data_IF_815581203049
#
_entry.id   IF_815581203049
#
_cell.length_a   1.000
_cell.length_b   1.000
_cell.length_c   1.000
_cell.angle_alpha   90.00
_cell.angle_beta   90.00
_cell.angle_gamma   90.00
#
_symmetry.space_group_name_H-M   'P 1'
#
loop_
_entity.id
_entity.type
_entity.pdbx_description
1 polymer ?
#
# COMPACT_ATOMS: atom_id res chain seq x y z
N UNK A 1 -19.19 57.85 15.61
CA UNK A 1 -18.49 56.53 15.51
C UNK A 1 -18.61 55.90 16.22
N UNK A 2 -18.95 54.71 15.74
CA UNK A 2 -19.30 53.30 16.53
C UNK A 2 -18.40 52.09 15.86
N UNK A 3 -17.43 51.14 16.46
CA UNK A 3 -17.03 50.41 15.95
C UNK A 3 -17.80 49.19 15.89
N UNK A 4 -18.23 49.03 14.74
CA UNK A 4 -18.60 47.32 14.22
C UNK A 4 -17.34 46.15 13.75
N UNK A 5 -16.91 45.57 14.81
CA UNK A 5 -16.64 43.96 14.67
C UNK A 5 -17.47 43.15 13.85
N UNK A 6 -16.90 43.32 12.46
CA UNK A 6 -17.56 42.17 11.90
C UNK A 6 -16.91 40.85 12.18
N UNK A 7 -17.22 39.79 12.65
CA UNK A 7 -17.07 38.71 12.70
C UNK A 7 -17.32 37.49 11.73
N UNK A 8 -16.95 37.21 10.84
CA UNK A 8 -16.69 36.38 9.63
C UNK A 8 -17.49 34.68 10.68
N UNK A 9 -18.86 34.56 10.08
CA UNK A 9 -19.49 33.18 10.53
C UNK A 9 -19.15 32.53 9.20
N UNK A 10 -18.41 31.77 8.73
CA UNK A 10 -18.53 30.89 7.64
C UNK A 10 -19.11 29.37 8.10
N UNK A 11 -20.49 29.71 7.25
CA UNK A 11 -21.28 28.07 8.20
C UNK A 11 -20.43 27.23 7.13
N UNK A 12 -19.79 25.99 8.06
CA UNK A 12 -19.35 24.63 7.80
C UNK A 12 -20.06 24.11 7.02
N UNK A 13 -20.80 23.95 6.01
CA UNK A 13 -21.72 23.07 5.28
C UNK A 13 -21.00 21.69 5.75
N UNK A 14 -20.97 20.64 6.39
CA UNK A 14 -20.47 19.11 6.44
C UNK A 14 -21.74 18.48 5.98
N UNK A 15 -21.10 18.15 4.41
CA UNK A 15 -22.07 16.83 3.86
C UNK A 15 -21.09 15.75 4.43
N UNK A 16 -22.07 15.18 5.49
CA UNK A 16 -21.35 13.91 5.62
C UNK A 16 -22.26 12.73 4.77
N UNK A 17 -21.08 12.49 4.07
CA UNK A 17 -21.49 10.88 3.31
C UNK A 17 -20.96 9.78 3.91
N UNK A 18 -21.78 9.80 4.97
CA UNK A 18 -21.81 7.74 5.26
C UNK A 18 -21.20 7.54 4.52
N UNK A 19 -19.60 7.25 4.18
CA UNK A 19 -18.86 6.02 3.53
C UNK A 19 -18.29 5.75 4.71
N UNK A 20 -18.65 4.84 6.20
CA UNK A 20 -17.74 3.84 6.31
C UNK A 20 -17.12 2.96 5.35
N UNK A 21 -15.56 3.40 6.01
CA UNK A 21 -14.25 2.47 6.31
C UNK A 21 -13.31 3.57 5.99
N UNK A 22 -12.77 4.36 7.04
CA UNK A 22 -11.56 4.21 7.72
C UNK A 22 -10.56 3.26 7.43
N UNK A 23 -9.93 2.62 6.39
CA UNK A 23 -9.04 1.47 6.53
C UNK A 23 -7.65 2.70 6.80
N UNK A 24 -7.37 2.78 7.57
CA UNK A 24 -6.07 2.74 8.60
C UNK A 24 -5.64 1.47 7.92
N UNK A 25 -4.71 1.10 7.06
CA UNK A 25 -3.98 -0.36 7.00
C UNK A 25 -2.99 -0.15 7.68
N UNK A 26 -3.11 -1.61 8.57
CA UNK A 26 -2.67 -2.01 9.38
C UNK A 26 -0.26 -1.61 8.93
N UNK A 27 -0.09 -0.70 9.50
CA UNK A 27 1.52 -0.67 9.78
C UNK A 27 1.88 -2.65 9.67
N UNK A 28 2.76 -2.53 8.55
CA UNK A 28 3.77 -3.61 8.17
C UNK A 28 4.19 -4.00 9.77
N UNK A 29 4.03 -4.37 10.72
CA UNK A 29 4.69 -4.80 12.10
C UNK A 29 5.32 -6.15 11.55
N UNK A 30 6.53 -6.15 10.91
CA UNK A 30 7.05 -7.56 11.20
C UNK A 30 7.82 -7.58 12.56
N UNK A 31 6.87 -8.57 13.22
CA UNK A 31 7.43 -9.18 14.44
C UNK A 31 8.60 -9.43 14.34
N UNK A 32 9.67 -8.64 14.48
CA UNK A 32 11.32 -8.82 14.80
C UNK A 32 11.40 -9.55 15.95
N UNK A 33 11.36 -11.29 16.22
CA UNK A 33 11.88 -12.19 16.77
C UNK A 33 13.15 -11.40 17.45
N UNK A 34 13.29 -10.63 18.32
CA UNK A 34 14.63 -9.99 19.11
C UNK A 34 14.85 -11.23 19.90
N UNK A 35 15.87 -12.20 19.50
CA UNK A 35 16.92 -13.05 20.36
C UNK A 35 16.80 -12.87 21.92
N UNK A 36 16.13 -12.40 23.24
CA UNK A 36 16.47 -12.45 23.93
C UNK A 36 16.40 -13.58 24.55
N UNK A 37 18.29 -13.60 24.60
CA UNK A 37 18.67 -14.30 25.69
C UNK A 37 18.28 -14.06 27.16
N UNK A 38 17.75 -15.56 27.43
CA UNK A 38 17.21 -16.01 28.52
C UNK A 38 18.54 -15.77 29.49
N UNK A 39 18.67 -14.83 29.99
CA UNK A 39 19.94 -14.84 31.51
C UNK A 39 18.69 -15.57 32.76
N UNK A 40 18.83 -16.89 33.29
CA UNK A 40 18.14 -17.38 33.85
C UNK A 40 18.33 -16.66 35.31
N UNK A 41 17.56 -15.99 35.90
CA UNK A 41 17.29 -15.31 37.49
C UNK A 41 16.66 -16.43 38.09
N UNK A 42 17.07 -17.08 39.00
CA UNK A 42 15.88 -17.82 39.73
C UNK A 42 14.89 -17.41 40.48
N UNK A 43 13.87 -17.32 40.50
CA UNK A 43 12.84 -17.22 41.68
C UNK A 43 12.08 -18.24 41.66
N UNK A 44 11.84 -19.66 42.39
CA UNK A 44 10.91 -19.80 43.03
C UNK A 44 9.32 -19.10 43.51
N UNK A 45 8.63 -19.62 42.05
CA UNK A 45 7.46 -19.37 43.12
C UNK A 45 6.43 -20.52 42.12
N UNK A 46 5.84 -20.94 42.85
CA UNK A 46 5.14 -22.52 42.51
C UNK A 46 3.88 -21.80 42.41
N UNK A 47 2.67 -21.56 41.41
CA UNK A 47 1.53 -21.04 41.23
C UNK A 47 0.89 -22.37 39.79
N UNK A 48 0.17 -22.86 40.71
CA UNK A 48 -0.48 -24.07 40.06
C UNK A 48 -1.26 -23.72 38.72
N UNK A 49 -0.50 -24.57 37.45
CA UNK A 49 -1.41 -24.70 35.97
C UNK A 49 -2.66 -25.28 36.67
N UNK A 50 -3.85 -24.70 36.04
CA UNK A 50 -5.00 -24.91 35.93
C UNK A 50 -5.69 -23.94 34.68
N UNK A 51 -5.53 -24.04 33.46
CA UNK A 51 -6.18 -22.98 32.18
C UNK A 51 -5.40 -23.22 31.14
N UNK A 52 -5.92 -24.00 30.43
CA UNK A 52 -5.78 -24.56 28.70
C UNK A 52 -4.63 -23.89 28.11
N UNK A 53 -3.89 -25.27 27.49
CA UNK A 53 -2.71 -24.57 26.59
C UNK A 53 -3.11 -23.53 25.54
N UNK A 54 -3.11 -22.42 26.03
CA UNK A 54 -3.03 -21.38 24.61
C UNK A 54 -3.28 -22.07 23.34
N UNK A 55 -4.33 -22.26 23.09
CA UNK A 55 -4.59 -22.80 21.23
C UNK A 55 -4.63 -21.83 20.84
N UNK A 56 -2.80 -21.52 20.06
CA UNK A 56 -2.39 -20.70 19.20
C UNK A 56 -3.48 -20.08 18.48
N UNK A 57 -3.71 -19.13 18.19
CA UNK A 57 -5.54 -19.11 17.64
C UNK A 57 -5.27 -18.67 16.67
N UNK A 58 -5.85 -20.17 15.69
CA UNK A 58 -5.91 -20.50 14.26
C UNK A 58 -6.81 -19.80 13.85
N UNK A 59 -6.05 -18.94 13.20
CA UNK A 59 -6.80 -17.79 12.25
C UNK A 59 -7.89 -18.82 11.56
N UNK A 60 -9.24 -18.10 11.55
CA UNK A 60 -10.22 -19.18 10.63
C UNK A 60 -10.11 -18.19 8.73
N UNK A 61 -10.66 -19.64 8.15
CA UNK A 61 -10.94 -19.23 6.65
C UNK A 61 -11.94 -17.63 6.21
N UNK A 62 -11.19 -16.75 4.81
CA UNK A 62 -12.05 -15.79 5.28
C UNK A 62 -12.13 -15.90 3.97
N UNK A 63 -13.18 -15.01 3.28
CA UNK A 63 -13.59 -14.83 1.60
C UNK A 63 -11.81 -13.81 1.55
N UNK A 64 -11.38 -14.49 0.33
CA UNK A 64 -10.38 -13.48 -0.15
C UNK A 64 -10.72 -12.12 -0.82
N UNK A 65 -12.05 -12.11 -1.05
CA UNK A 65 -12.17 -10.57 -1.90
C UNK A 65 -13.24 -10.30 -0.97
N UNK A 66 -13.83 -9.20 -0.79
CA UNK A 66 -15.22 -8.53 -0.50
C UNK A 66 -16.24 -8.88 -1.48
N UNK A 67 -17.05 -7.80 -0.73
CA UNK A 67 -18.13 -8.48 -1.54
C UNK A 67 -18.64 -7.12 -2.87
N UNK A 68 -17.40 -6.43 -2.77
CA UNK A 68 -17.22 -4.74 -3.59
C UNK A 68 -16.09 -5.26 -4.71
N UNK A 69 -15.41 -6.46 -4.49
CA UNK A 69 -14.24 -7.11 -5.46
C UNK A 69 -13.05 -6.66 -4.61
N UNK A 70 -12.89 -5.73 -3.98
CA UNK A 70 -11.53 -5.81 -3.32
C UNK A 70 -10.61 -6.92 -2.93
N UNK A 71 -9.41 -6.80 -2.46
CA UNK A 71 -9.01 -7.50 -1.39
C UNK A 71 -9.27 -7.60 -0.19
N UNK A 72 -9.50 -8.70 0.66
CA UNK A 72 -9.75 -8.86 2.27
C UNK A 72 -8.49 -8.87 3.28
N UNK A 73 -8.87 -7.75 3.94
CA UNK A 73 -7.68 -7.24 4.86
C UNK A 73 -7.10 -8.69 5.40
N UNK A 74 -8.61 -9.05 5.85
CA UNK A 74 -8.54 -10.23 6.76
C UNK A 74 -7.61 -11.36 6.22
N UNK A 75 -8.02 -11.90 4.76
CA UNK A 75 -7.04 -12.57 3.96
C UNK A 75 -5.65 -12.44 3.88
N UNK A 76 -5.41 -10.89 3.50
CA UNK A 76 -3.69 -10.57 3.44
C UNK A 76 -3.16 -10.49 4.80
N UNK A 77 -3.52 -10.16 5.74
CA UNK A 77 -3.00 -10.66 7.34
C UNK A 77 -2.76 -11.89 7.94
N UNK A 78 -3.50 -13.00 6.90
CA UNK A 78 -3.64 -13.85 7.30
C UNK A 78 -2.98 -14.95 6.51
N UNK A 79 -2.28 -14.50 5.48
CA UNK A 79 -1.18 -15.11 4.70
C UNK A 79 0.27 -14.37 4.48
N UNK A 80 -0.13 -13.15 5.01
CA UNK A 80 1.26 -12.14 5.25
C UNK A 80 2.38 -12.90 5.63
N UNK A 81 2.58 -14.00 6.35
CA UNK A 81 3.55 -14.42 7.05
C UNK A 81 3.95 -15.56 5.83
N UNK A 82 3.54 -15.91 5.46
CA UNK A 82 3.52 -17.64 4.49
C UNK A 82 3.99 -16.84 2.73
N UNK A 83 4.06 -15.72 2.83
CA UNK A 83 4.67 -14.93 1.47
C UNK A 83 5.85 -14.53 1.53
N UNK A 84 7.03 -15.07 1.04
CA UNK A 84 8.22 -14.20 0.82
C UNK A 84 8.88 -14.12 -0.46
N UNK A 85 9.82 -12.75 -0.01
CA UNK A 85 10.10 -12.20 -1.61
C UNK A 85 11.36 -12.82 -1.66
N UNK A 86 12.06 -14.00 -2.94
CA UNK A 86 13.01 -14.24 -3.09
C UNK A 86 14.11 -13.15 -3.01
N UNK A 87 14.93 -13.10 -2.56
CA UNK A 87 16.15 -12.18 -2.61
C UNK A 87 16.73 -12.30 -4.15
N UNK A 88 16.83 -13.57 -4.46
CA UNK A 88 18.07 -14.15 -6.02
C UNK A 88 16.86 -13.97 -6.95
N UNK A 89 15.76 -14.07 -6.74
CA UNK A 89 14.74 -13.97 -8.23
C UNK A 89 14.10 -12.79 -8.35
N UNK A 90 14.04 -12.06 -7.23
CA UNK A 90 13.38 -10.79 -6.80
C UNK A 90 11.65 -11.11 -7.26
N UNK A 91 11.26 -12.33 -6.95
CA UNK A 91 9.87 -13.24 -7.16
C UNK A 91 9.16 -13.04 -5.72
N UNK A 92 7.83 -12.87 -5.39
CA UNK A 92 7.35 -13.28 -4.54
C UNK A 92 6.71 -14.99 -4.53
N UNK A 93 7.38 -15.83 -3.37
CA UNK A 93 6.90 -17.16 -3.47
C UNK A 93 6.19 -17.80 -1.91
N UNK A 94 5.33 -18.79 -2.38
CA UNK A 94 4.56 -19.52 -0.85
C UNK A 94 6.10 -19.97 0.09
N UNK A 95 6.14 -19.71 1.07
CA UNK A 95 6.34 -20.53 2.09
C UNK A 95 5.51 -21.59 2.69
N UNK A 96 5.52 -22.56 2.30
CA UNK A 96 4.90 -23.32 2.47
C UNK A 96 5.19 -24.04 4.24
N UNK A 97 5.88 -23.65 4.88
CA UNK A 97 5.97 -24.06 6.29
C UNK A 97 5.14 -23.16 7.40
N UNK A 98 4.98 -22.01 6.68
CA UNK A 98 4.18 -20.76 7.56
C UNK A 98 2.59 -20.72 6.95
N UNK A 99 2.16 -21.22 5.81
CA UNK A 99 0.85 -21.24 5.55
C UNK A 99 0.14 -21.61 6.75
N UNK A 100 -1.46 -21.24 7.06
CA UNK A 100 -1.88 -21.68 7.55
C UNK A 100 -2.68 -23.20 7.05
N UNK A 101 -2.79 -24.08 8.63
CA UNK A 101 -2.87 -25.07 8.70
C UNK A 101 -4.29 -25.79 8.24
N UNK A 102 -5.38 -24.78 8.15
CA UNK A 102 -6.70 -24.66 7.75
C UNK A 102 -7.24 -23.97 6.69
N UNK A 103 -6.07 -23.90 5.83
CA UNK A 103 -6.40 -22.49 4.37
C UNK A 103 -6.91 -23.52 3.60
N UNK A 104 -8.21 -22.88 2.96
CA UNK A 104 -9.15 -23.73 2.06
C UNK A 104 -8.49 -23.43 0.79
N UNK A 105 -8.72 -24.34 -0.44
CA UNK A 105 -8.56 -24.20 -1.55
C UNK A 105 -8.91 -23.04 -2.40
N UNK A 106 -10.21 -22.40 -2.15
CA UNK A 106 -10.24 -21.13 -2.49
C UNK A 106 -9.59 -20.36 -2.03
N UNK A 107 -9.20 -20.29 -0.78
CA UNK A 107 -8.23 -19.05 -1.04
C UNK A 107 -6.64 -19.30 -0.84
N UNK A 108 -6.16 -20.73 -1.01
CA UNK A 108 -5.09 -21.13 -1.69
C UNK A 108 -5.06 -20.56 -3.14
N UNK A 109 -6.26 -21.15 -4.40
CA UNK A 109 -6.19 -20.28 -5.22
C UNK A 109 -6.08 -18.57 -5.69
N UNK A 110 -6.57 -18.48 -4.63
CA UNK A 110 -6.73 -16.83 -5.33
C UNK A 110 -5.05 -16.14 -4.92
N UNK A 111 -4.69 -16.67 -3.79
CA UNK A 111 -3.05 -16.63 -3.34
C UNK A 111 -2.37 -16.94 -4.50
N UNK A 112 -2.47 -18.31 -4.82
CA UNK A 112 -1.62 -18.38 -5.96
C UNK A 112 -1.56 -17.26 -7.38
N UNK A 113 -3.04 -16.78 -7.52
CA UNK A 113 -3.18 -15.84 -8.54
C UNK A 113 -2.34 -14.79 -8.13
N UNK A 114 -2.57 -14.10 -6.97
CA UNK A 114 -2.49 -12.77 -6.90
C UNK A 114 -0.88 -12.63 -6.79
N UNK A 115 -0.28 -14.17 -6.25
CA UNK A 115 1.41 -14.03 -6.21
C UNK A 115 2.00 -14.18 -7.60
N UNK A 116 0.96 -14.80 -8.38
CA UNK A 116 1.50 -14.92 -10.16
C UNK A 116 1.35 -13.53 -11.11
N UNK A 117 0.15 -12.78 -10.61
CA UNK A 117 0.00 -11.56 -11.05
C UNK A 117 1.11 -10.24 -10.77
N UNK A 118 1.61 -10.37 -9.63
CA UNK A 118 2.10 -9.73 -8.62
C UNK A 118 3.28 -10.26 -9.36
N UNK A 119 3.85 -11.13 -9.14
CA UNK A 119 5.37 -10.91 -9.93
C UNK A 119 5.85 -10.72 -11.66
N UNK A 120 4.25 -11.25 -12.58
CA UNK A 120 4.35 -10.60 -13.66
C UNK A 120 4.87 -8.87 -13.84
N UNK A 121 3.86 -8.11 -12.96
CA UNK A 121 4.42 -6.71 -12.67
C UNK A 121 5.40 -6.29 -12.31
N UNK A 122 5.82 -6.92 -11.24
CA UNK A 122 7.05 -7.00 -10.76
C UNK A 122 8.37 -7.37 -11.53
N UNK A 123 8.43 -8.03 -12.10
CA UNK A 123 9.50 -8.40 -12.97
C UNK A 123 9.58 -8.05 -14.28
N UNK A 124 8.42 -7.33 -14.79
CA UNK A 124 8.72 -6.05 -15.69
C UNK A 124 8.76 -4.90 -15.43
N UNK A 125 8.34 -4.25 -14.56
CA UNK A 125 8.95 -3.13 -13.78
C UNK A 125 10.49 -3.29 -13.31
N UNK A 126 10.62 -4.14 -12.78
CA UNK A 126 11.98 -3.88 -12.29
C UNK A 126 13.53 -3.96 -13.40
N UNK A 127 13.03 -4.23 -14.64
CA UNK A 127 13.99 -4.22 -15.44
C UNK A 127 14.13 -3.12 -16.48
N UNK A 128 13.43 -2.15 -16.05
CA UNK A 128 12.54 -0.76 -16.52
C UNK A 128 13.42 0.25 -16.23
N UNK A 129 13.16 -0.11 -14.85
CA UNK A 129 13.69 0.63 -14.16
C UNK A 129 15.25 1.24 -13.32
N UNK A 130 16.11 2.21 -13.44
CA UNK A 130 16.80 2.09 -13.02
C UNK A 130 17.31 1.68 -11.09
N UNK A 131 18.17 0.17 -11.41
CA UNK A 131 17.93 -0.23 -10.47
C UNK A 131 18.60 0.30 -9.12
N UNK A 132 19.42 1.30 -8.92
CA UNK A 132 19.71 2.14 -7.84
C UNK A 132 18.35 2.99 -7.39
N UNK A 133 17.24 2.82 -7.83
CA UNK A 133 15.90 3.47 -7.52
C UNK A 133 15.07 2.72 -6.93
N UNK A 134 15.60 1.45 -6.63
CA UNK A 134 15.01 0.29 -6.48
C UNK A 134 15.37 -0.72 -4.98
N UNK A 135 14.64 -0.54 -4.03
CA UNK A 135 14.87 -0.90 -2.73
C UNK A 135 14.06 -2.53 -2.79
N UNK A 136 14.61 -3.46 -1.80
CA UNK A 136 14.13 -4.44 -0.94
C UNK A 136 13.35 -4.31 0.48
N UNK A 137 12.05 -3.84 0.90
CA UNK A 137 11.77 -4.05 1.89
C UNK A 137 10.66 -5.11 2.56
N UNK A 138 12.15 -6.18 3.16
CA UNK A 138 11.57 -7.32 3.87
C UNK A 138 11.26 -8.22 2.28
N UNK A 139 9.27 -8.61 2.54
CA UNK A 139 8.49 -9.08 1.73
C UNK A 139 8.03 -8.05 0.83
N UNK A 140 8.75 -6.72 0.20
CA UNK A 140 8.26 -5.96 -0.72
C UNK A 140 9.17 -5.68 -1.48
N UNK A 141 8.73 -4.61 -2.70
CA UNK A 141 10.16 -4.14 -3.31
C UNK A 141 9.74 -2.64 -3.39
N UNK A 142 10.31 -1.43 -2.87
CA UNK A 142 9.92 0.08 -3.10
C UNK A 142 10.89 0.40 -4.61
N UNK A 143 10.31 0.99 -5.31
CA UNK A 143 10.65 1.90 -6.56
C UNK A 143 10.62 3.42 -5.98
N UNK A 144 11.36 3.63 -5.82
CA UNK A 144 11.69 5.57 -6.57
C UNK A 144 11.31 6.16 -7.24
N UNK A 145 11.37 7.68 -7.78
CA UNK A 145 11.70 8.64 -8.37
C UNK A 145 13.38 9.08 -8.48
N UNK A 146 14.20 8.56 -7.11
CA UNK A 146 15.24 8.50 -6.76
C UNK A 146 15.77 7.65 -5.32
N UNK A 147 16.86 7.20 -5.22
CA UNK A 147 16.93 6.19 -4.41
C UNK A 147 17.29 6.71 -3.13
N UNK A 148 16.89 7.73 -2.86
CA UNK A 148 16.83 8.24 -1.21
C UNK A 148 15.53 8.28 -1.33
N UNK A 149 14.15 8.37 -2.19
CA UNK A 149 12.92 8.39 -2.04
C UNK A 149 12.77 6.96 -1.69
N UNK A 150 13.43 5.72 -2.68
CA UNK A 150 13.08 4.50 -2.05
C UNK A 150 13.60 4.00 -1.44
N UNK A 151 14.76 4.70 -0.54
CA UNK A 151 15.00 4.02 0.88
C UNK A 151 14.33 4.42 1.93
N UNK A 152 13.94 5.86 1.82
CA UNK A 152 13.31 6.76 2.74
C UNK A 152 11.59 6.38 3.01
N UNK A 153 10.90 5.92 1.99
CA UNK A 153 9.75 4.36 1.94
C UNK A 153 9.67 2.99 2.28
N UNK A 154 10.77 2.55 1.73
CA UNK A 154 11.66 1.66 2.22
C UNK A 154 11.76 0.86 4.07
N UNK A 155 12.44 2.61 4.68
CA UNK A 155 12.61 2.19 5.71
C UNK A 155 11.43 3.22 7.02
N UNK A 156 10.10 2.37 6.08
CA UNK A 156 8.88 3.68 6.85
C UNK A 156 9.50 4.90 7.95
N UNK A 157 10.54 5.49 7.25
CA UNK A 157 10.72 6.73 7.57
C UNK A 157 9.40 7.89 6.76
N UNK A 158 8.86 7.70 7.51
CA UNK A 158 7.40 9.03 7.63
C UNK A 158 7.47 9.63 8.48
N UNK A 159 8.55 10.44 9.20
CA UNK A 159 8.03 11.53 9.61
C UNK A 159 7.11 12.73 9.80
N UNK A 160 6.03 12.46 9.64
CA UNK A 160 5.25 13.45 8.84
C UNK A 160 4.72 14.16 9.30
N UNK A 161 5.68 15.22 9.58
CA UNK A 161 4.87 15.98 10.01
C UNK A 161 3.68 16.82 8.50
N UNK A 162 2.29 15.92 9.09
CA UNK A 162 1.55 16.47 8.59
C UNK A 162 1.21 18.22 8.58
N UNK A 163 2.26 19.14 7.31
CA UNK A 163 1.67 20.38 6.85
C UNK A 163 0.91 20.27 6.12
N UNK A 164 0.15 20.76 5.65
CA UNK A 164 -0.63 20.84 4.48
C UNK A 164 -0.09 21.30 3.02
N UNK A 165 1.29 21.32 2.90
CA UNK A 165 2.20 22.44 2.24
C UNK A 165 3.25 21.38 1.98
N UNK A 166 3.31 19.94 2.53
CA UNK A 166 5.34 19.24 1.50
C UNK A 166 4.66 18.33 0.14
N UNK A 167 5.73 18.21 -0.75
CA UNK A 167 5.36 17.86 -1.94
C UNK A 167 5.04 16.62 -2.07
N UNK A 168 4.98 15.45 -1.34
CA UNK A 168 5.26 14.44 -1.17
C UNK A 168 6.04 13.54 -2.33
N UNK A 169 6.09 12.19 -2.45
CA UNK A 169 7.11 11.64 -2.72
C UNK A 169 6.28 10.72 -3.97
N UNK A 170 6.87 10.56 -5.08
CA UNK A 170 6.59 9.66 -5.97
C UNK A 170 7.29 8.20 -6.19
N UNK A 171 6.59 7.26 -6.19
CA UNK A 171 7.05 5.74 -5.64
C UNK A 171 5.83 4.55 -6.10
N UNK A 172 6.63 3.15 -6.20
CA UNK A 172 5.53 2.07 -6.58
C UNK A 172 6.09 1.51 -5.03
N UNK A 173 5.44 0.95 -4.57
CA UNK A 173 5.48 -0.02 -3.65
C UNK A 173 4.78 -1.39 -3.34
N UNK A 174 5.18 -2.40 -4.02
CA UNK A 174 4.97 -3.25 -4.61
C UNK A 174 4.67 -4.78 -3.68
N UNK A 175 3.94 -5.08 -3.06
CA UNK A 175 3.69 -6.47 -2.35
C UNK A 175 3.28 -7.23 -3.24
N UNK A 176 2.93 -9.11 -2.65
CA UNK A 176 1.96 -9.64 -3.82
C UNK A 176 1.12 -9.54 -3.62
N UNK A 177 0.13 -8.49 -2.56
CA UNK A 177 -1.38 -8.66 -2.91
C UNK A 177 -1.78 -7.51 -3.99
N UNK A 178 -0.63 -6.20 -4.07
CA UNK A 178 -1.16 -5.22 -4.27
C UNK A 178 0.18 -4.36 -4.75
N UNK A 179 0.08 -3.05 -4.88
CA UNK A 179 1.20 -2.09 -5.34
C UNK A 179 0.24 -0.50 -4.35
N UNK A 180 0.76 -0.43 -3.93
CA UNK A 180 0.88 1.42 -3.34
C UNK A 180 1.73 2.47 -4.24
N UNK A 181 1.24 3.54 -4.66
CA UNK A 181 1.23 4.77 -5.77
C UNK A 181 1.65 5.69 -5.58
N UNK A 182 2.40 6.34 -4.79
CA UNK A 182 2.87 7.34 -4.25
C UNK A 182 2.96 8.53 -5.33
N UNK A 183 2.32 9.49 -5.67
CA UNK A 183 1.88 10.47 -6.82
C UNK A 183 2.46 11.82 -6.05
N UNK A 184 3.75 12.48 -6.20
CA UNK A 184 3.85 13.89 -5.26
C UNK A 184 2.80 15.01 -6.22
N UNK A 185 2.88 15.68 -5.12
CA UNK A 185 2.04 17.14 -5.67
C UNK A 185 1.88 17.65 -7.61
N UNK A 186 3.26 17.86 -7.59
CA UNK A 186 3.53 18.33 -8.72
C UNK A 186 3.39 17.82 -10.05
N UNK A 187 3.71 16.15 -9.95
CA UNK A 187 3.67 15.19 -10.56
C UNK A 187 1.64 15.04 -10.81
N UNK A 188 1.02 14.89 -9.74
CA UNK A 188 -0.77 14.64 -9.98
C UNK A 188 -0.96 15.84 -10.36
N UNK A 189 -0.78 17.22 -9.72
CA UNK A 189 -1.27 18.51 -11.11
C UNK A 189 -0.91 18.28 -12.37
N UNK A 190 0.33 18.06 -12.59
CA UNK A 190 1.07 17.88 -14.02
C UNK A 190 -0.39 16.79 -15.04
N UNK A 191 -0.24 15.32 -14.29
CA UNK A 191 -1.32 14.38 -15.22
C UNK A 191 -2.73 15.38 -15.05
N UNK A 192 -3.11 15.74 -13.95
CA UNK A 192 -4.41 16.42 -14.10
C UNK A 192 -4.57 17.49 -14.97
N UNK A 193 -3.48 18.23 -15.35
CA UNK A 193 -3.58 19.47 -16.63
C UNK A 193 -3.43 19.07 -17.72
N UNK A 194 -2.82 17.81 -18.00
CA UNK A 194 -2.72 17.23 -18.88
C UNK A 194 -4.01 15.89 -19.56
N UNK A 195 -5.12 15.88 -18.49
CA UNK A 195 -6.04 15.02 -18.80
C UNK A 195 -5.32 13.44 -18.60
N UNK A 196 -5.78 12.62 -17.88
CA UNK A 196 -5.29 11.65 -17.07
C UNK A 196 -5.52 10.86 -18.03
N UNK A 197 -6.05 10.61 -19.23
CA UNK A 197 -5.96 9.54 -19.70
C UNK A 197 -5.16 9.71 -20.96
N UNK A 198 -4.33 10.80 -21.51
CA UNK A 198 -3.64 11.55 -22.19
C UNK A 198 -2.26 10.51 -22.42
N UNK A 199 -1.80 10.73 -23.16
CA UNK A 199 -0.06 10.09 -23.52
C UNK A 199 0.95 11.04 -22.76
N UNK A 200 0.23 11.87 -22.40
CA UNK A 200 1.59 13.30 -22.25
C UNK A 200 1.12 12.85 -20.40
N UNK A 201 0.14 12.39 -19.78
CA UNK A 201 0.19 12.45 -18.42
C UNK A 201 1.00 10.75 -18.50
N UNK A 202 0.75 9.60 -18.96
CA UNK A 202 1.76 8.30 -18.89
C UNK A 202 2.89 8.63 -19.18
N UNK A 203 3.17 9.53 -20.09
CA UNK A 203 5.03 10.40 -20.23
C UNK A 203 5.33 10.71 -19.25
N UNK A 204 4.55 11.37 -18.41
CA UNK A 204 5.20 12.49 -17.09
C UNK A 204 5.49 11.24 -16.03
N UNK A 205 4.35 10.17 -16.01
CA UNK A 205 4.64 9.06 -14.84
C UNK A 205 5.65 8.66 -15.42
N UNK A 206 5.75 7.76 -16.36
CA UNK A 206 6.71 7.30 -16.96
C UNK A 206 8.58 7.89 -17.02
N UNK A 207 8.13 9.33 -17.01
CA UNK A 207 9.74 9.54 -17.02
C UNK A 207 10.08 9.98 -15.66
N UNK A 208 9.43 10.11 -14.35
CA UNK A 208 9.72 10.40 -13.16
C UNK A 208 9.69 9.14 -12.54
N UNK A 209 8.85 7.92 -12.96
CA UNK A 209 9.56 6.11 -12.16
C UNK A 209 10.31 5.40 -13.21
N UNK A 210 10.86 6.25 -14.26
CA UNK A 210 11.51 5.07 -15.15
C UNK A 210 10.85 4.11 -16.01
N UNK A 211 9.72 4.47 -15.93
CA UNK A 211 8.44 2.88 -16.78
C UNK A 211 8.50 3.03 -17.73
N UNK A 212 7.96 1.86 -18.87
CA UNK A 212 7.64 2.68 -20.50
C UNK A 212 6.50 2.88 -20.07
N UNK A 213 6.20 3.66 -21.43
CA UNK A 213 4.68 4.10 -21.77
C UNK A 213 3.63 3.05 -21.59
N UNK A 214 3.37 1.93 -21.89
CA UNK A 214 2.28 1.33 -22.08
C UNK A 214 2.09 1.02 -20.15
N UNK A 215 2.84 0.99 -19.31
CA UNK A 215 2.72 0.35 -17.99
C UNK A 215 2.53 1.42 -16.81
N UNK A 216 3.07 3.05 -17.64
CA UNK A 216 2.61 3.97 -16.69
C UNK A 216 0.99 4.51 -17.54
N UNK A 217 0.81 3.96 -18.23
CA UNK A 217 -0.73 4.46 -19.05
C UNK A 217 -1.79 3.62 -17.61
N UNK A 218 -1.51 2.20 -18.14
CA UNK A 218 -2.17 1.44 -16.88
C UNK A 218 -2.23 1.90 -15.15
N UNK A 219 -1.21 2.48 -14.77
CA UNK A 219 -1.40 3.56 -14.06
C UNK A 219 -1.86 4.13 -13.87
N UNK A 220 -1.70 5.53 -14.59
CA UNK A 220 -2.77 6.44 -15.36
C UNK A 220 -4.38 6.16 -15.12
N UNK A 221 -5.06 4.84 -15.93
CA UNK A 221 -6.17 4.59 -16.06
C UNK A 221 -6.50 4.47 -14.69
N UNK A 222 -6.07 3.90 -13.64
CA UNK A 222 -6.39 3.98 -12.35
C UNK A 222 -6.46 5.23 -11.74
N UNK A 223 -5.68 5.60 -11.21
CA UNK A 223 -5.72 7.47 -10.97
C UNK A 223 -6.61 8.12 -11.10
N UNK A 224 -7.28 7.18 -12.90
CA UNK A 224 -8.78 8.10 -13.19
C UNK A 224 -9.80 7.89 -12.88
N UNK A 225 -9.81 6.51 -12.47
CA UNK A 225 -11.14 5.89 -11.86
C UNK A 225 -11.46 6.16 -10.39
N UNK A 226 -10.35 6.71 -9.62
CA UNK A 226 -10.44 7.17 -8.32
C UNK A 226 -10.54 8.86 -8.44
N UNK A 227 -9.77 9.09 -9.46
CA UNK A 227 -10.33 10.81 -9.43
C UNK A 227 -11.43 11.29 -9.94
N UNK A 228 -12.40 10.57 -10.43
CA UNK A 228 -13.78 10.33 -10.90
C UNK A 228 -14.50 10.35 -9.24
N UNK A 229 -13.88 9.56 -8.86
CA UNK A 229 -14.81 9.17 -7.89
C UNK A 229 -14.76 9.78 -6.58
N UNK A 230 -13.62 10.99 -6.47
CA UNK A 230 -12.94 12.14 -5.28
C UNK A 230 -13.79 12.73 -5.47
N UNK A 231 -14.52 13.19 -7.11
CA UNK A 231 -14.61 14.70 -7.52
C UNK A 231 -13.69 15.39 -7.31
N UNK A 232 -12.22 15.63 -6.86
CA UNK A 232 -10.90 16.28 -7.02
C UNK A 232 -10.24 16.49 -7.90
N UNK A 233 -10.06 17.83 -8.82
CA UNK A 233 -8.92 17.35 -9.73
C UNK A 233 -7.70 17.52 -9.36
N UNK A 234 -6.72 16.70 -9.71
CA UNK A 234 -5.11 16.35 -9.12
C UNK A 234 -4.84 17.81 -9.32
N UNK A 235 -4.82 18.41 -9.84
CA UNK A 235 -4.73 19.73 -10.14
C UNK A 235 -4.43 20.59 -8.67
N UNK A 236 -5.46 20.26 -7.46
CA UNK A 236 -5.88 21.01 -6.30
C UNK A 236 -4.91 19.80 -5.22
N UNK A 237 -4.65 19.07 -5.69
CA UNK A 237 -3.63 18.22 -4.60
C UNK A 237 -2.65 18.87 -3.64
N UNK A 238 -2.90 18.63 -2.24
CA UNK A 238 -2.46 19.58 -1.10
C UNK A 238 -0.98 19.13 -1.37
N UNK A 239 -0.48 18.07 -1.07
CA UNK A 239 0.90 17.12 -0.73
C UNK A 239 1.38 16.16 -1.43
N UNK A 240 0.27 15.41 -2.01
CA UNK A 240 0.39 14.35 -3.09
C UNK A 240 -1.16 13.14 -2.61
N UNK A 241 -1.11 12.23 -3.20
CA UNK A 241 -1.67 11.04 -3.25
C UNK A 241 -0.96 10.19 -3.24
N UNK A 242 -1.56 9.00 -2.27
CA UNK A 242 -1.09 7.62 -2.73
C UNK A 242 -2.58 6.97 -3.07
N UNK A 243 -2.15 5.83 -4.20
CA UNK A 243 -3.68 5.17 -4.45
C UNK A 243 -3.00 3.68 -4.00
N UNK A 244 -3.71 2.94 -3.24
CA UNK A 244 -3.90 1.19 -3.10
C UNK A 244 -4.82 0.42 -4.10
N UNK A 245 -3.54 -0.27 -4.86
CA UNK A 245 -4.15 -1.49 -6.02
C UNK A 245 -3.94 -2.69 -5.30
N UNK A 246 -4.88 -3.78 -6.31
CA UNK A 246 -4.72 -4.86 -6.10
C UNK A 246 -3.97 -5.30 -7.32
N UNK A 247 -3.19 -6.54 -7.03
CA UNK A 247 -2.76 -7.33 -7.81
C UNK A 247 -3.62 -7.72 -9.15
N UNK A 248 -2.47 -7.38 -10.80
CA UNK A 248 -3.37 -7.44 -11.95
C UNK A 248 -4.98 -7.37 -11.88
N UNK A 249 -5.42 -6.10 -11.55
CA UNK A 249 -6.77 -5.82 -12.05
C UNK A 249 -6.86 -4.83 -12.85
N UNK A 250 -7.13 -4.84 -14.33
CA UNK A 250 -7.37 -3.35 -15.20
C UNK A 250 -8.36 -2.48 -14.80
N UNK A 251 -9.08 -2.69 -14.12
CA UNK A 251 -10.16 -1.49 -13.95
C UNK A 251 -10.87 -2.03 -12.82
N UNK A 252 -11.44 -1.26 -11.56
CA UNK A 252 -11.61 -1.72 -10.47
C UNK A 252 -10.89 -2.17 -9.22
N UNK A 253 -9.19 -2.59 -9.48
CA UNK A 253 -8.15 -2.69 -8.18
C UNK A 253 -8.06 -1.64 -7.99
N UNK A 254 -8.29 -0.35 -7.62
CA UNK A 254 -8.23 0.44 -6.86
C UNK A 254 -9.46 0.62 -5.36
N UNK A 255 -8.73 0.13 -4.49
CA UNK A 255 -9.62 0.06 -3.14
C UNK A 255 -9.28 1.12 -2.26
N UNK A 256 -8.00 1.96 -1.99
CA UNK A 256 -7.87 3.18 -1.44
C UNK A 256 -7.33 4.53 -2.05
N UNK A 257 -7.35 5.20 -1.42
CA UNK A 257 -6.26 6.71 -1.70
C UNK A 257 -6.10 6.84 -0.30
N UNK A 258 -5.04 8.01 -0.12
CA UNK A 258 -4.58 8.52 0.75
C UNK A 258 -3.80 9.87 0.68
N UNK A 259 -4.25 11.03 1.15
CA UNK A 259 -3.34 12.28 1.01
C UNK A 259 -1.71 12.12 1.58
N UNK A 260 -0.96 12.44 0.89
CA UNK A 260 0.35 12.82 1.27
C UNK A 260 0.27 14.50 1.79
#
# INVERSE_FOLDING_TARGET
MSHLKNNLVFSSLTILLVTGGSLGLAQSAHNKVSSQKLEAKNVNQVSNYSGDIDLLTVSQPTTPTTNNGQINSAFINRFNNAVILDSKTGQFSINQKTLPINATKLELTELDKLISQSNVSLKQTILEVPKANVVQDGNSVVIGDSPKTAEEIASDSQATLITIYHEGKTYLHTYWWGTRLGVSRTLARKIGQKGVHSAEAAGALAGVLGLKLPQAAVYCSFISGVSYLIGTALTKTPGGIVFNFTAGMPSGGVWGFEWQ
#
